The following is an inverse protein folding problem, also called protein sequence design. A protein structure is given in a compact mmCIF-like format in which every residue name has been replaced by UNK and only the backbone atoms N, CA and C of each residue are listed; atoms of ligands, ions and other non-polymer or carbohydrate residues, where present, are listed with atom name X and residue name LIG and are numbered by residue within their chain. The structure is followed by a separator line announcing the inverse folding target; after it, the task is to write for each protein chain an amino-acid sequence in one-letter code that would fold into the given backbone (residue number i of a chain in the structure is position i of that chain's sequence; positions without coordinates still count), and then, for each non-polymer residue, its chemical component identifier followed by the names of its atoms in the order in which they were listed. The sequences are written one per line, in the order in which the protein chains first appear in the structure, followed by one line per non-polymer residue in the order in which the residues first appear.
data_IF_528576404593
#
_entry.id   IF_528576404593
#
_cell.length_a   1.000
_cell.length_b   1.000
_cell.length_c   1.000
_cell.angle_alpha   90.00
_cell.angle_beta   90.00
_cell.angle_gamma   90.00
#
_symmetry.space_group_name_H-M   'P 1'
#
loop_
_entity.id
_entity.type
_entity.pdbx_description
1 polymer ?
#
# COMPACT_ATOMS: atom_id res chain seq x y z
N UNK A 1 11.36 -8.21 20.11
CA UNK A 1 10.69 -6.88 20.35
C UNK A 1 9.42 -6.91 20.05
N UNK A 2 8.51 -6.39 20.45
CA UNK A 2 7.39 -6.34 20.05
C UNK A 2 6.27 -4.94 20.05
N UNK A 3 5.86 -4.02 18.88
CA UNK A 3 5.25 -2.88 19.17
C UNK A 3 4.13 -3.17 18.62
N UNK A 4 3.21 -1.81 18.75
CA UNK A 4 1.83 -1.85 18.25
C UNK A 4 1.74 -0.36 17.55
N UNK A 5 0.92 -0.17 16.49
CA UNK A 5 1.00 1.14 15.88
C UNK A 5 -0.66 1.51 15.52
N UNK A 6 -1.34 2.30 15.63
CA UNK A 6 -2.52 2.46 15.55
C UNK A 6 -2.76 3.34 13.52
N UNK A 7 -2.67 2.17 13.38
CA UNK A 7 -2.80 2.36 11.40
C UNK A 7 -3.87 2.47 11.31
N UNK A 8 -5.45 2.24 11.68
CA UNK A 8 -6.46 2.29 11.35
C UNK A 8 -6.74 1.25 10.35
N UNK A 9 -8.28 1.02 9.81
CA UNK A 9 -9.03 -0.54 9.22
C UNK A 9 -8.61 0.18 7.72
N UNK A 10 -7.76 0.90 7.29
CA UNK A 10 -7.97 1.14 5.62
C UNK A 10 -7.31 0.28 4.44
N UNK A 11 -6.88 -0.82 5.44
CA UNK A 11 -6.53 -1.91 4.23
C UNK A 11 -7.28 -2.76 4.51
N UNK A 12 -8.30 -3.16 5.72
CA UNK A 12 -9.91 -4.06 5.48
C UNK A 12 -10.59 -3.74 5.04
N UNK A 13 -10.08 -2.24 3.82
CA UNK A 13 -11.56 -1.54 3.35
C UNK A 13 -12.39 -0.49 4.76
N UNK A 14 -11.99 -0.51 5.91
CA UNK A 14 -12.82 0.42 6.60
C UNK A 14 -12.13 1.74 6.38
N UNK A 15 -12.97 2.87 7.08
CA UNK A 15 -12.71 4.15 6.47
C UNK A 15 -12.71 4.67 5.14
N UNK A 16 -13.08 3.92 4.17
CA UNK A 16 -12.89 3.78 2.81
C UNK A 16 -14.07 3.96 2.16
N UNK A 17 -14.38 5.23 1.10
CA UNK A 17 -15.88 5.33 0.62
C UNK A 17 -16.56 4.23 0.36
N UNK A 18 -15.70 3.54 -0.54
CA UNK A 18 -16.04 1.94 -1.53
C UNK A 18 -15.21 0.76 -1.22
N UNK A 19 -14.58 1.21 0.26
CA UNK A 19 -13.79 0.28 1.14
C UNK A 19 -14.49 -1.08 1.11
N UNK A 20 -14.40 -2.00 1.04
CA UNK A 20 -14.38 -3.69 1.30
C UNK A 20 -13.97 -4.74 2.11
N UNK A 21 -14.22 -5.97 2.24
CA UNK A 21 -13.45 -7.12 2.18
C UNK A 21 -12.88 -7.91 0.73
N UNK A 22 -12.67 -8.49 0.73
CA UNK A 22 -12.26 -9.09 -0.34
C UNK A 22 -12.79 -9.96 -0.44
N UNK A 23 -13.79 -10.01 -1.38
CA UNK A 23 -15.15 -10.80 -1.56
C UNK A 23 -15.87 -10.68 -3.36
N UNK A 24 -16.47 -11.57 -3.40
CA UNK A 24 -16.57 -11.93 -5.13
C UNK A 24 -17.26 -10.14 -5.33
N UNK A 25 -16.51 -9.21 -6.60
CA UNK A 25 -17.25 -8.45 -6.65
C UNK A 25 -16.06 -7.20 -6.42
N UNK A 26 -15.47 -7.24 -5.02
CA UNK A 26 -14.50 -6.36 -4.68
C UNK A 26 -13.03 -6.30 -5.99
N UNK A 27 -12.77 -5.21 -5.94
CA UNK A 27 -11.66 -4.95 -7.16
C UNK A 27 -10.82 -4.80 -6.40
N UNK A 28 -9.16 -5.89 -6.70
CA UNK A 28 -8.47 -6.41 -6.23
C UNK A 28 -6.93 -6.22 -7.06
N UNK A 29 -7.10 -5.78 -8.58
CA UNK A 29 -6.40 -5.67 -8.47
C UNK A 29 -6.61 -4.27 -9.69
N UNK A 30 -5.70 -3.54 -10.49
CA UNK A 30 -5.58 -2.46 -11.34
C UNK A 30 -4.63 -1.93 -12.04
N UNK A 31 -4.87 -1.79 -13.03
CA UNK A 31 -4.26 -1.10 -14.15
C UNK A 31 -4.84 -0.06 -15.12
N UNK A 32 -4.09 1.15 -15.38
CA UNK A 32 -4.52 2.46 -16.79
C UNK A 32 -3.52 2.15 -17.96
N UNK A 33 -4.61 2.50 -18.57
CA UNK A 33 -3.66 3.08 -20.16
C UNK A 33 -3.21 4.81 -19.65
N UNK A 34 -2.31 4.56 -20.31
CA UNK A 34 -1.35 5.75 -20.11
C UNK A 34 -1.64 7.13 -20.64
N UNK A 35 -2.38 6.91 -21.76
CA UNK A 35 -3.07 7.62 -22.37
C UNK A 35 -3.58 8.42 -22.28
N UNK A 36 -5.27 7.65 -22.17
CA UNK A 36 -6.65 7.89 -21.97
C UNK A 36 -6.82 8.15 -20.61
N UNK A 37 -5.94 7.48 -19.84
CA UNK A 37 -6.21 7.50 -18.26
C UNK A 37 -7.55 6.70 -18.20
N UNK A 38 -7.94 5.87 -18.93
CA UNK A 38 -9.10 5.14 -18.54
C UNK A 38 -8.57 3.70 -17.42
N UNK A 39 -9.40 3.19 -16.86
CA UNK A 39 -8.77 1.87 -15.77
C UNK A 39 -9.39 0.81 -16.45
N UNK A 40 -8.56 -0.03 -16.13
CA UNK A 40 -8.71 -1.78 -15.84
C UNK A 40 -8.81 -2.11 -14.95
N UNK A 41 -10.24 -2.27 -14.38
CA UNK A 41 -10.12 -3.15 -12.83
C UNK A 41 -10.36 -4.53 -12.73
N UNK A 42 -9.34 -5.87 -11.96
CA UNK A 42 -9.76 -6.88 -12.06
C UNK A 42 -10.50 -7.28 -10.41
N UNK A 43 -11.60 -7.82 -10.87
CA UNK A 43 -12.49 -8.07 -9.47
C UNK A 43 -12.24 -9.60 -9.58
N UNK A 44 -12.21 -9.77 -7.60
CA UNK A 44 -12.38 -10.97 -7.09
C UNK A 44 -14.00 -12.23 -7.59
N UNK A 45 -13.56 -13.13 -8.42
CA UNK A 45 -14.60 -13.63 -9.33
C UNK A 45 -14.72 -13.24 -10.63
N UNK A 46 -14.17 -12.40 -11.02
CA UNK A 46 -14.37 -11.61 -12.47
C UNK A 46 -15.96 -10.96 -12.87
N UNK A 47 -16.51 -10.40 -11.53
CA UNK A 47 -17.73 -9.97 -12.02
C UNK A 47 -17.51 -8.36 -11.76
N UNK A 48 -18.87 -7.57 -12.33
CA UNK A 48 -18.98 -6.01 -11.92
C UNK A 48 -18.21 -5.84 -10.46
N UNK A 49 -17.74 -4.71 -10.83
CA UNK A 49 -17.42 -4.11 -9.29
C UNK A 49 -18.28 -4.13 -8.43
N UNK A 50 -18.29 -3.55 -6.95
CA UNK A 50 -19.04 -3.35 -5.73
C UNK A 50 -18.26 -2.32 -5.01
N UNK A 51 -17.33 -2.23 -5.18
CA UNK A 51 -15.84 -1.50 -4.11
C UNK A 51 -14.62 -2.27 -4.13
N UNK A 52 -13.97 -1.78 -3.45
CA UNK A 52 -12.12 -2.06 -3.25
C UNK A 52 -11.83 -2.66 -2.03
N UNK A 53 -10.77 -3.55 -2.02
CA UNK A 53 -10.59 -4.32 -1.19
C UNK A 53 -9.01 -3.88 -1.17
N UNK A 54 -8.23 -4.39 0.37
CA UNK A 54 -6.84 -3.65 0.69
C UNK A 54 -5.72 -3.51 0.18
N UNK A 55 -5.76 -4.83 -0.94
CA UNK A 55 -5.21 -5.17 -2.09
C UNK A 55 -5.49 -4.45 -3.72
N UNK A 56 -6.50 -4.02 -4.15
CA UNK A 56 -6.97 -3.15 -4.84
C UNK A 56 -6.41 -1.37 -4.46
N UNK A 57 -6.83 -1.24 -3.16
CA UNK A 57 -6.37 0.29 -2.55
C UNK A 57 -5.15 -0.06 -2.63
N UNK A 58 -3.95 -0.98 -2.40
CA UNK A 58 -2.62 -0.69 -2.75
C UNK A 58 -2.48 -0.61 -4.34
N UNK A 59 -3.03 -1.09 -5.30
CA UNK A 59 -2.49 -1.37 -6.29
C UNK A 59 -3.19 -0.40 -7.21
N UNK A 60 -4.22 0.25 -6.99
CA UNK A 60 -4.72 1.72 -7.52
C UNK A 60 -3.90 2.70 -7.45
N UNK A 61 -3.82 3.01 -5.58
CA UNK A 61 -3.05 4.48 -5.09
C UNK A 61 -1.34 3.66 -6.04
N UNK A 62 -0.55 3.26 -5.77
CA UNK A 62 0.62 2.68 -6.47
C UNK A 62 1.18 2.89 -7.81
N UNK A 63 -0.21 2.37 -8.27
CA UNK A 63 -0.47 2.90 -10.10
C UNK A 63 -0.60 4.34 -10.56
N UNK A 64 -1.68 5.03 -9.73
CA UNK A 64 -2.01 6.31 -9.93
C UNK A 64 -0.84 7.30 -9.61
N UNK A 65 0.44 6.93 -8.55
CA UNK A 65 1.19 7.30 -8.01
C UNK A 65 2.35 7.52 -8.88
N UNK A 66 2.87 5.87 -9.51
CA UNK A 66 3.44 5.88 -10.88
C UNK A 66 2.95 6.78 -12.02
N UNK A 67 1.97 6.51 -11.91
CA UNK A 67 1.99 7.09 -13.74
C UNK A 67 1.45 8.89 -13.40
N UNK A 68 1.18 10.12 -12.60
CA UNK A 68 1.41 11.23 -12.33
C UNK A 68 0.25 11.51 -11.85
N UNK A 69 -0.75 10.55 -11.97
CA UNK A 69 -2.18 11.27 -11.33
C UNK A 69 -2.52 11.72 -10.19
N UNK A 70 -1.98 11.01 -9.32
CA UNK A 70 -1.80 11.82 -7.92
C UNK A 70 -0.07 12.05 -7.33
N UNK A 71 -0.17 13.01 -6.95
CA UNK A 71 1.08 13.83 -6.53
C UNK A 71 1.73 12.62 -4.83
N UNK A 72 3.30 12.71 -4.27
CA UNK A 72 2.81 12.57 -2.92
C UNK A 72 2.24 12.94 -2.05
N UNK A 73 1.50 13.65 -1.70
CA UNK A 73 0.53 14.02 -1.00
C UNK A 73 -0.53 13.18 -1.32
N UNK A 74 -1.30 12.43 -2.23
CA UNK A 74 -1.87 11.63 -2.79
C UNK A 74 -3.08 12.50 -3.05
N UNK A 75 -2.65 13.70 -3.77
CA UNK A 75 -3.54 14.90 -4.26
C UNK A 75 -3.58 14.42 -6.07
N UNK A 76 -4.86 14.69 -6.79
CA UNK A 76 -5.16 14.16 -7.91
C UNK A 76 -4.76 15.24 -8.49
N UNK A 77 -4.14 15.03 -9.96
CA UNK A 77 -3.83 16.11 -10.82
C UNK A 77 -4.35 16.60 -11.72
N UNK A 78 -4.99 17.90 -11.52
CA UNK A 78 -6.21 18.62 -12.11
C UNK A 78 -5.70 19.01 -13.37
N UNK A 79 -4.62 19.39 -13.63
CA UNK A 79 -4.08 19.58 -15.33
C UNK A 79 -4.36 18.34 -16.51
N UNK A 80 -4.71 16.95 -15.58
CA UNK A 80 -5.15 15.99 -16.34
C UNK A 80 -6.32 15.99 -17.21
N UNK A 81 -6.57 16.30 -18.65
CA UNK A 81 -7.30 16.22 -19.48
C UNK A 81 -7.94 14.29 -19.25
N UNK A 82 -8.91 14.07 -17.85
CA UNK A 82 -9.89 13.47 -18.40
C UNK A 82 -10.80 13.56 -17.36
N UNK A 83 -11.97 12.88 -17.53
CA UNK A 83 -13.75 12.95 -17.58
C UNK A 83 -13.75 12.24 -16.14
N UNK A 84 -12.53 11.11 -15.75
CA UNK A 84 -12.35 10.24 -14.57
C UNK A 84 -12.11 11.08 -13.77
N UNK A 85 -11.38 12.70 -13.20
CA UNK A 85 -11.26 13.14 -12.30
C UNK A 85 -12.51 14.09 -12.28
N UNK A 86 -13.01 14.12 -11.43
CA UNK A 86 -13.93 15.54 -10.67
C UNK A 86 -14.25 15.55 -9.66
N UNK A 87 -14.78 16.46 -9.38
CA UNK A 87 -14.90 17.32 -7.94
C UNK A 87 -16.73 16.95 -7.57
N UNK A 88 -16.97 16.71 -6.45
CA UNK A 88 -17.80 16.38 -5.66
C UNK A 88 -18.08 16.85 -4.48
N UNK A 89 -18.98 17.83 -3.84
CA UNK A 89 -19.47 18.32 -2.87
C UNK A 89 -17.97 18.68 -1.94
N UNK A 90 -17.18 19.69 -2.87
CA UNK A 90 -15.69 20.09 -2.51
C UNK A 90 -14.64 18.78 -2.73
N UNK A 91 -14.93 17.57 -2.83
CA UNK A 91 -13.85 16.49 -2.56
C UNK A 91 -13.68 16.19 -4.17
N UNK A 92 -12.35 16.24 -4.35
CA UNK A 92 -12.04 15.08 -5.54
C UNK A 92 -11.61 13.88 -5.62
N UNK A 93 -12.26 13.18 -6.50
CA UNK A 93 -12.33 11.60 -6.86
C UNK A 93 -12.15 11.15 -8.54
N UNK A 94 -11.74 9.82 -8.33
CA UNK A 94 -11.44 9.55 -9.83
C UNK A 94 -12.51 8.39 -9.78
N UNK A 95 -13.51 8.08 -10.63
CA UNK A 95 -14.17 7.12 -11.54
C UNK A 95 -13.85 6.11 -11.58
N UNK A 96 -13.44 4.75 -10.97
CA UNK A 96 -12.97 4.02 -11.00
C UNK A 96 -13.89 3.15 -11.78
N UNK A 97 -15.18 2.93 -11.63
CA UNK A 97 -16.08 1.97 -12.79
C UNK A 97 -17.54 3.01 -12.39
N UNK A 98 -17.94 3.34 -13.78
CA UNK A 98 -19.40 4.48 -13.69
C UNK A 98 -20.20 3.33 -13.63
N UNK A 99 -21.81 3.35 -12.87
CA UNK A 99 -23.09 3.29 -12.13
C UNK A 99 -23.23 1.99 -13.40
N UNK A 100 -23.57 1.76 -14.43
CA UNK A 100 -23.84 0.83 -15.69
C UNK A 100 -23.13 0.16 -15.44
N UNK A 101 -22.10 -0.31 -15.06
CA UNK A 101 -20.44 -1.29 -15.08
C UNK A 101 -20.04 -1.83 -13.92
N UNK A 102 -20.93 -1.44 -12.69
CA UNK A 102 -21.19 -1.87 -11.08
C UNK A 102 -22.42 -2.50 -10.77
N UNK A 103 -22.22 -3.41 -9.60
CA UNK A 103 -23.17 -3.89 -8.94
C UNK A 103 -24.07 -3.32 -8.24
N UNK A 104 -23.79 -1.89 -8.26
CA UNK A 104 -24.45 -1.29 -7.05
C UNK A 104 -25.05 -0.17 -7.36
N UNK A 105 -25.50 0.04 -8.87
CA UNK A 105 -26.14 1.29 -9.57
C UNK A 105 -25.55 2.56 -9.30
N UNK A 106 -24.24 2.44 -8.62
CA UNK A 106 -23.65 3.49 -8.30
C UNK A 106 -22.17 3.84 -9.06
N UNK A 107 -21.68 4.76 -9.47
CA UNK A 107 -20.36 5.26 -9.34
C UNK A 107 -19.10 4.46 -8.16
N UNK A 108 -18.24 3.84 -8.61
CA UNK A 108 -17.19 3.32 -7.54
C UNK A 108 -16.19 4.18 -7.72
N UNK A 109 -15.62 4.99 -6.82
CA UNK A 109 -15.11 5.99 -6.80
C UNK A 109 -13.93 6.28 -5.52
N UNK A 110 -12.44 6.17 -5.91
CA UNK A 110 -11.60 6.63 -4.87
C UNK A 110 -11.25 8.01 -5.18
N UNK A 111 -11.52 8.50 -3.65
CA UNK A 111 -11.56 9.59 -3.20
C UNK A 111 -9.99 10.41 -2.44
N UNK A 112 -9.57 11.82 -2.87
CA UNK A 112 -8.55 12.02 -1.94
C UNK A 112 -8.60 12.25 -0.52
N UNK A 113 -9.68 12.13 0.27
CA UNK A 113 -9.87 11.51 2.02
C UNK A 113 -9.47 9.92 1.85
N UNK A 114 -9.68 9.14 0.89
CA UNK A 114 -9.57 7.69 0.99
C UNK A 114 -8.07 7.53 1.04
N UNK A 115 -7.39 8.16 0.14
CA UNK A 115 -5.87 8.25 -0.31
C UNK A 115 -5.11 8.73 1.12
N UNK A 116 -5.78 9.82 1.68
CA UNK A 116 -5.50 10.35 2.76
C UNK A 116 -5.48 9.25 3.67
N UNK A 117 -6.22 8.68 3.86
CA UNK A 117 -6.57 7.33 5.12
C UNK A 117 -5.37 6.21 5.20
N UNK A 118 -5.33 5.70 3.87
CA UNK A 118 -4.11 5.12 3.23
C UNK A 118 -2.94 5.49 3.73
N UNK A 119 -2.75 6.91 3.43
CA UNK A 119 -0.76 7.54 3.38
C UNK A 119 -0.97 7.37 4.86
N UNK A 120 -1.69 7.85 6.02
CA UNK A 120 -1.89 7.49 7.39
C UNK A 120 -1.52 5.99 8.03
N UNK A 121 -2.35 5.02 7.16
CA UNK A 121 -2.52 3.70 7.55
C UNK A 121 -0.98 3.02 7.70
N UNK A 122 -0.44 3.53 5.84
CA UNK A 122 0.71 2.87 5.64
C UNK A 122 2.19 3.66 6.66
N UNK A 123 1.61 4.68 7.03
CA UNK A 123 2.68 5.84 7.50
C UNK A 123 2.80 4.92 8.68
N UNK A 124 2.19 5.14 9.68
CA UNK A 124 1.75 4.56 10.87
C UNK A 124 2.88 2.94 11.00
N UNK A 125 2.50 1.99 9.98
CA UNK A 125 2.88 0.71 9.79
C UNK A 125 4.76 0.95 9.70
N UNK A 126 4.58 1.63 8.97
CA UNK A 126 6.38 2.17 8.06
C UNK A 126 7.16 2.45 9.48
N UNK A 127 6.67 3.79 9.73
CA UNK A 127 7.07 4.15 11.10
C UNK A 127 7.38 3.43 12.42
N UNK A 128 6.30 2.29 12.61
CA UNK A 128 6.73 1.48 14.08
C UNK A 128 7.80 0.80 13.53
N UNK A 129 7.86 0.29 12.25
CA UNK A 129 8.78 -0.81 11.97
C UNK A 129 10.31 0.04 12.37
N UNK A 130 10.06 0.77 11.47
CA UNK A 130 11.64 1.46 11.54
C UNK A 130 12.19 1.83 12.94
N UNK A 131 11.30 2.62 13.92
CA UNK A 131 11.16 3.35 14.91
C UNK A 131 11.64 1.55 15.78
N UNK A 132 11.06 0.45 16.19
CA UNK A 132 11.52 -0.72 16.59
C UNK A 132 12.82 -1.12 16.23
N UNK A 133 13.07 -1.31 14.86
CA UNK A 133 14.18 -0.97 14.33
C UNK A 133 15.23 -0.33 15.13
N UNK A 134 15.12 1.07 14.62
CA UNK A 134 16.19 1.57 15.35
C UNK A 134 16.52 1.24 17.27
N UNK A 135 15.65 1.38 17.99
CA UNK A 135 15.49 1.25 19.26
C UNK A 135 15.89 -0.33 19.80
N UNK A 136 15.81 -0.89 18.82
CA UNK A 136 16.94 -2.63 19.34
C UNK A 136 18.08 -2.26 18.47
N UNK A 137 19.03 -1.10 18.31
CA UNK A 137 20.24 -0.89 17.21
C UNK A 137 20.64 -1.44 15.90
N UNK A 138 19.14 -1.75 15.53
CA UNK A 138 19.61 -2.50 13.81
C UNK A 138 18.78 -1.85 12.43
N UNK A 139 18.86 -1.90 11.53
CA UNK A 139 18.38 -1.59 10.20
C UNK A 139 17.96 -2.50 9.53
N UNK A 140 17.17 -1.65 8.47
CA UNK A 140 16.71 -2.95 7.89
C UNK A 140 17.79 -3.29 6.84
N UNK A 141 19.01 -3.30 6.51
CA UNK A 141 19.87 -4.18 5.78
C UNK A 141 20.19 -5.42 7.00
N UNK A 142 20.13 -5.02 8.26
CA UNK A 142 19.93 -6.16 9.12
C UNK A 142 18.70 -7.35 8.78
N UNK A 143 17.63 -7.35 8.50
CA UNK A 143 16.47 -7.98 8.30
C UNK A 143 16.96 -8.92 7.20
N UNK A 144 16.79 -10.60 7.72
CA UNK A 144 16.82 -11.45 6.81
C UNK A 144 15.50 -11.55 5.92
N UNK A 145 14.20 -11.69 6.32
CA UNK A 145 13.18 -11.93 6.74
C UNK A 145 12.15 -11.28 6.98
N UNK A 146 10.86 -10.67 5.84
CA UNK A 146 10.04 -9.86 6.85
C UNK A 146 8.67 -10.94 6.77
N UNK A 147 7.83 -11.35 7.30
CA UNK A 147 7.24 -11.71 7.57
C UNK A 147 5.59 -11.00 7.37
N UNK A 148 4.55 -11.21 6.62
CA UNK A 148 3.46 -10.10 6.28
C UNK A 148 2.10 -11.06 6.61
N UNK A 149 1.42 -10.46 7.73
CA UNK A 149 0.51 -11.59 7.97
C UNK A 149 -0.82 -10.12 7.94
N UNK A 150 -2.33 -10.21 7.46
CA UNK A 150 -3.05 -9.36 8.08
C UNK A 150 -4.41 -9.78 6.78
N UNK A 151 -5.36 -9.10 6.51
CA UNK A 151 -6.63 -8.59 5.81
C UNK A 151 -6.94 -8.38 4.92
N UNK A 152 -5.61 -8.11 4.07
CA UNK A 152 -4.94 -7.08 2.98
C UNK A 152 -5.63 -7.94 1.81
N UNK A 153 -6.56 -8.59 1.86
CA UNK A 153 -6.72 -9.85 0.41
C UNK A 153 -6.34 -10.83 0.59
N UNK A 154 -6.65 -11.56 -0.91
CA UNK A 154 -6.38 -13.04 -1.16
C UNK A 154 -4.42 -12.53 -1.48
N UNK A 155 -3.91 -12.15 -1.94
CA UNK A 155 -2.60 -11.62 -2.48
C UNK A 155 -2.22 -9.91 -2.15
N UNK A 156 -1.13 -9.61 -1.92
CA UNK A 156 -0.19 -8.13 -1.96
C UNK A 156 0.66 -8.08 -2.58
N UNK A 157 0.30 -7.36 -3.82
CA UNK A 157 1.52 -6.96 -4.62
C UNK A 157 2.89 -6.57 -3.89
N UNK A 158 3.82 -6.78 -3.61
CA UNK A 158 4.80 -6.67 -2.70
C UNK A 158 5.55 -5.08 -3.29
N UNK A 159 5.98 -5.10 -4.54
CA UNK A 159 6.24 -4.21 -5.56
C UNK A 159 5.53 -2.68 -5.33
N UNK A 160 4.19 -3.12 -5.24
CA UNK A 160 3.03 -1.75 -5.37
C UNK A 160 3.01 -1.61 -3.62
N UNK A 161 3.08 -2.40 -2.47
CA UNK A 161 2.94 -1.97 -1.20
C UNK A 161 4.42 -1.28 -1.03
N UNK A 162 5.63 -1.94 -1.86
CA UNK A 162 6.93 -0.61 -1.78
C UNK A 162 7.04 0.66 -2.22
N UNK A 163 6.24 1.02 -3.17
CA UNK A 163 5.65 1.87 -4.34
C UNK A 163 5.03 2.72 -3.38
N UNK A 164 3.84 2.72 -2.63
CA UNK A 164 3.32 3.37 -1.64
C UNK A 164 4.50 3.82 -0.36
N UNK A 165 5.23 2.84 -0.34
CA UNK A 165 5.56 2.97 1.50
C UNK A 165 5.42 2.58 2.52
N UNK A 166 4.72 1.26 2.04
CA UNK A 166 4.29 0.55 3.06
C UNK A 166 4.70 -0.26 3.54
N UNK A 167 6.20 -0.77 2.64
CA UNK A 167 7.11 -1.43 3.27
C UNK A 167 8.33 -0.61 2.37
N UNK A 168 9.88 -1.40 3.29
CA UNK A 168 10.89 -0.90 3.22
C UNK A 168 11.09 -1.21 1.76
N UNK A 169 12.19 -0.77 0.82
CA UNK A 169 12.39 -0.74 -0.29
C UNK A 169 13.66 -2.45 -0.48
N UNK A 170 13.38 -3.23 -0.71
CA UNK A 170 14.20 -4.23 -0.32
C UNK A 170 14.05 -5.47 -1.12
N UNK A 171 15.02 -6.58 -1.38
CA UNK A 171 14.48 -7.54 -2.20
C UNK A 171 13.43 -8.28 -1.54
N UNK A 172 12.33 -8.67 -2.64
CA UNK A 172 11.03 -9.19 -2.94
C UNK A 172 11.36 -10.50 -2.39
N UNK A 173 12.33 -11.15 -2.36
CA UNK A 173 12.51 -13.19 -1.84
C UNK A 173 12.76 -12.64 -0.50
N UNK A 174 12.84 -11.76 0.45
CA UNK A 174 13.09 -11.68 1.93
C UNK A 174 11.44 -11.19 2.27
N UNK A 175 10.62 -10.77 1.78
CA UNK A 175 9.23 -10.92 2.00
C UNK A 175 8.05 -11.81 1.73
N UNK A 176 7.43 -12.66 2.68
CA UNK A 176 6.46 -13.40 2.65
C UNK A 176 5.47 -12.96 3.03
N UNK A 177 4.27 -13.62 2.41
CA UNK A 177 2.96 -13.21 3.20
C UNK A 177 1.70 -14.14 3.26
N UNK A 178 1.53 -14.76 4.65
CA UNK A 178 0.99 -15.96 5.15
C UNK A 178 -0.62 -15.64 5.30
N UNK A 179 -1.17 -14.64 4.91
CA UNK A 179 -2.48 -14.42 5.21
C UNK A 179 -3.12 -13.99 6.64
N UNK A 180 -4.29 -14.62 6.85
CA UNK A 180 -4.43 -14.78 8.54
C UNK A 180 -3.84 -15.42 9.26
N UNK A 181 -2.69 -14.60 9.69
CA UNK A 181 -2.07 -15.66 11.18
C UNK A 181 -2.34 -15.91 11.75
N UNK A 182 -3.11 -14.87 12.76
CA UNK A 182 -4.19 -15.23 13.89
C UNK A 182 -5.03 -16.24 13.82
N UNK A 183 -5.76 -16.75 12.97
CA UNK A 183 -6.51 -17.65 12.15
C UNK A 183 -5.99 -19.38 12.30
N UNK A 184 -4.41 -19.18 11.42
CA UNK A 184 -3.76 -20.51 10.99
C UNK A 184 -2.84 -20.85 12.53
N UNK A 185 -2.74 -19.70 13.29
CA UNK A 185 -2.12 -20.21 14.50
C UNK A 185 -3.43 -20.40 15.58
N UNK A 186 -4.07 -20.05 15.56
CA UNK A 186 -4.99 -20.61 16.61
C UNK A 186 -5.37 -22.03 15.98
N UNK A 187 -5.71 -22.66 14.92
CA UNK A 187 -6.10 -23.91 14.00
C UNK A 187 -4.87 -25.04 14.41
N UNK A 188 -3.52 -24.56 14.19
CA UNK A 188 -2.04 -25.33 14.45
C UNK A 188 -2.16 -25.67 15.66
N UNK A 189 -2.75 -24.61 16.91
CA UNK A 189 -3.00 -24.70 18.16
C UNK A 189 -3.94 -25.35 19.17
N UNK A 190 -4.85 -26.12 18.05
CA UNK A 190 -6.19 -26.49 18.63
C UNK A 190 -6.17 -27.81 18.55
N UNK A 191 -5.04 -28.29 17.53
CA UNK A 191 -4.74 -29.32 17.34
C UNK A 191 -3.76 -30.14 17.80
N UNK A 192 -2.45 -29.44 18.60
CA UNK A 192 -1.40 -29.88 19.41
C UNK A 192 -1.13 -29.41 20.39
N UNK A 193 -1.24 -30.08 21.72
CA UNK A 193 -0.39 -29.21 23.19
C UNK A 193 1.19 -28.93 23.11
N UNK A 194 1.89 -29.87 22.47
CA UNK A 194 2.86 -29.30 22.43
C UNK A 194 3.08 -27.60 21.82
N UNK A 195 2.68 -27.53 21.16
CA UNK A 195 2.02 -26.12 19.91
C UNK A 195 1.70 -24.81 21.28
N UNK A 196 0.56 -25.56 21.67
CA UNK A 196 0.30 -24.31 22.61
C UNK A 196 1.63 -24.16 24.01
N UNK A 197 2.02 -24.68 24.44
CA UNK A 197 3.35 -24.56 25.08
C UNK A 197 4.56 -23.62 24.12
N UNK A 198 4.37 -24.01 23.50
CA UNK A 198 5.54 -23.32 22.67
C UNK A 198 5.10 -21.95 22.18
N UNK A 199 3.78 -21.69 22.23
CA UNK A 199 3.08 -19.85 22.07
C UNK A 199 3.06 -19.26 23.49
N UNK A 200 2.85 -20.12 24.74
CA UNK A 200 3.25 -19.92 26.08
C UNK A 200 4.74 -19.56 26.39
N UNK A 201 5.85 -19.63 26.14
CA UNK A 201 7.01 -19.50 25.74
C UNK A 201 7.17 -18.25 24.97
N UNK A 202 6.60 -18.31 23.64
CA UNK A 202 6.94 -17.08 22.99
C UNK A 202 6.20 -15.89 23.27
N UNK A 203 5.30 -16.02 24.14
CA UNK A 203 4.65 -15.07 24.52
C UNK A 203 5.39 -14.61 25.43
N UNK A 204 6.17 -14.97 26.54
CA UNK A 204 6.80 -14.75 28.00
C UNK A 204 8.38 -14.03 27.56
N UNK A 205 8.86 -14.71 25.71
CA UNK A 205 9.99 -14.18 25.47
C UNK A 205 9.78 -12.46 24.79
N UNK A 206 8.35 -12.28 24.70
CA UNK A 206 8.42 -10.98 24.15
C UNK A 206 8.63 -9.62 24.95
N UNK A 207 9.26 -8.59 24.57
CA UNK A 207 9.09 -7.70 24.76
C UNK A 207 8.70 -6.50 24.31
N UNK A 208 7.51 -5.77 25.09
CA UNK A 208 6.97 -5.03 24.40
C UNK A 208 7.87 -3.30 24.52
N UNK A 209 7.79 -2.86 23.59
CA UNK A 209 8.28 -1.53 23.29
C UNK A 209 6.81 -0.37 22.67
N UNK A 210 6.79 0.58 24.13
CA UNK A 210 5.55 1.24 23.81
C UNK A 210 6.41 2.81 22.55
N UNK A 211 5.88 2.54 21.79
CA UNK A 211 6.49 3.79 20.24
C UNK A 211 5.70 5.26 21.02
N UNK A 212 4.36 5.30 21.65
CA UNK A 212 3.83 6.24 21.72
C UNK A 212 4.98 7.21 23.05
N UNK A 213 5.74 6.42 23.60
CA UNK A 213 7.17 7.21 24.65
C UNK A 213 8.62 7.13 24.15
N UNK A 214 8.39 6.78 22.72
CA UNK A 214 9.31 7.14 21.87
C UNK A 214 9.46 8.66 20.91
N UNK A 215 10.17 9.54 20.80
CA UNK A 215 10.50 10.63 20.33
C UNK A 215 10.73 10.39 19.05
N UNK A 216 11.25 9.22 18.57
CA UNK A 216 11.32 9.10 17.06
C UNK A 216 10.58 9.10 16.31
N UNK A 217 9.57 8.13 16.91
CA UNK A 217 8.36 7.52 16.36
C UNK A 217 7.87 8.68 15.67
N UNK A 218 7.55 9.98 16.17
CA UNK A 218 6.23 10.82 15.33
C UNK A 218 7.19 11.52 14.26
N UNK A 219 8.60 11.80 14.44
CA UNK A 219 9.62 12.20 13.31
C UNK A 219 8.97 11.40 12.26
N UNK A 220 9.25 9.67 12.41
CA UNK A 220 9.49 8.35 11.62
C UNK A 220 8.02 8.73 10.84
N UNK A 221 6.66 9.14 11.57
CA UNK A 221 5.68 8.94 11.36
C UNK A 221 4.97 9.84 10.23
N UNK A 222 5.23 11.57 10.37
CA UNK A 222 5.62 12.72 9.83
C UNK A 222 6.08 12.24 8.53
N UNK A 223 7.44 12.23 8.60
CA UNK A 223 8.31 11.31 7.37
C UNK A 223 7.68 10.51 6.48
N UNK A 224 6.82 9.86 6.69
CA UNK A 224 6.07 8.62 6.35
C UNK A 224 4.74 9.27 5.80
N UNK A 225 4.48 10.12 6.14
CA UNK A 225 2.98 10.38 5.54
C UNK A 225 2.81 11.39 4.04
N UNK A 226 3.92 11.03 3.32
CA UNK A 226 4.20 10.93 1.88
C UNK A 226 4.40 9.62 0.73
N UNK A 227 3.53 9.52 -0.47
CA UNK A 227 4.05 8.60 -0.94
C UNK A 227 5.58 8.84 -2.14
N UNK A 228 6.31 7.51 -1.64
CA UNK A 228 6.42 7.13 -0.82
C UNK A 228 6.95 7.25 0.24
N UNK A 229 7.72 8.27 0.90
CA UNK A 229 8.45 8.66 2.12
C UNK A 229 8.63 10.66 1.43
N UNK A 230 8.99 11.14 2.95
CA UNK A 230 9.35 12.76 2.64
C UNK A 230 10.62 12.34 1.87
N UNK A 231 12.24 11.64 2.33
CA UNK A 231 13.05 10.73 2.07
C UNK A 231 12.95 10.02 0.76
N UNK A 232 13.11 10.37 -0.35
CA UNK A 232 12.87 9.23 -1.22
C UNK A 232 14.27 8.42 -1.89
N UNK A 233 14.98 8.63 -0.86
CA UNK A 233 16.45 7.92 -1.27
C UNK A 233 16.80 6.65 -0.34
N UNK A 234 15.55 6.37 0.71
CA UNK A 234 15.22 5.17 0.87
C UNK A 234 14.58 4.39 -0.09
N UNK A 235 14.05 4.61 -1.33
CA UNK A 235 13.41 3.87 -1.97
C UNK A 235 14.39 4.21 -3.73
N UNK A 236 15.31 3.67 -3.51
CA UNK A 236 16.06 4.26 -4.74
C UNK A 236 15.76 3.49 -6.39
N UNK A 237 14.87 2.83 -6.65
CA UNK A 237 14.78 1.86 -7.79
C UNK A 237 13.17 2.46 -8.11
N UNK A 238 12.17 2.71 -6.97
CA UNK A 238 11.38 3.57 -7.18
C UNK A 238 11.65 5.15 -8.13
N UNK A 239 12.75 5.44 -7.33
CA UNK A 239 13.14 6.94 -7.74
C UNK A 239 13.51 6.74 -9.14
N UNK A 240 14.25 5.78 -9.35
CA UNK A 240 15.16 5.41 -10.58
C UNK A 240 13.59 5.76 -12.41
N UNK A 241 12.95 4.67 -11.31
CA UNK A 241 11.46 4.23 -12.83
C UNK A 241 10.94 5.94 -12.41
N UNK A 242 10.62 6.45 -11.81
CA UNK A 242 9.34 7.90 -11.49
C UNK A 242 10.54 8.79 -12.55
N UNK A 243 11.94 8.87 -12.17
CA UNK A 243 13.46 9.83 -13.37
C UNK A 243 12.83 9.48 -14.65
N UNK A 244 13.17 8.05 -15.43
CA UNK A 244 13.04 7.36 -16.18
C UNK A 244 11.89 7.71 -16.94
N UNK A 245 10.65 7.80 -16.26
CA UNK A 245 8.79 7.93 -16.96
C UNK A 245 8.90 9.83 -17.04
N UNK A 246 9.85 10.35 -16.14
CA UNK A 246 9.68 12.11 -16.16
C UNK A 246 10.85 12.56 -17.71
N UNK A 247 11.61 11.78 -17.71
CA UNK A 247 12.29 11.74 -19.24
C UNK A 247 11.52 11.62 -20.50
N UNK A 248 10.63 10.43 -19.99
CA UNK A 248 10.15 10.12 -22.11
C UNK A 248 9.26 11.26 -22.16
N UNK A 249 8.17 11.48 -20.87
CA UNK A 249 7.43 12.81 -20.99
C UNK A 249 8.07 13.75 -21.47
N UNK A 250 8.95 14.86 -21.31
CA UNK A 250 9.46 15.69 -21.61
C UNK A 250 10.20 15.11 -23.11
N UNK A 251 10.06 13.75 -23.36
CA UNK A 251 10.55 14.38 -25.07
C UNK A 251 12.06 14.36 -25.09
N UNK A 252 12.33 13.90 -24.05
CA UNK A 252 14.60 13.55 -23.55
C UNK A 252 14.08 11.74 -24.41
N UNK A 253 13.93 11.70 -25.76
CA UNK A 253 14.10 10.50 -25.80
C UNK A 253 15.74 9.66 -25.94
N UNK A 254 15.93 8.50 -26.17
CA UNK A 254 17.23 7.75 -25.85
C UNK A 254 17.79 7.73 -27.11
N UNK A 255 18.27 9.27 -27.60
CA UNK A 255 19.62 9.70 -28.49
C UNK A 255 20.77 9.95 -27.56
N UNK A 256 22.06 9.13 -27.25
CA UNK A 256 23.16 8.77 -27.18
C UNK A 256 23.95 7.42 -26.54
N UNK A 257 23.17 6.34 -26.55
CA UNK A 257 24.48 5.62 -26.16
C UNK A 257 24.33 4.12 -27.63
N UNK A 258 24.76 4.47 -28.79
CA UNK A 258 24.64 3.93 -29.77
C UNK A 258 25.89 4.87 -30.77
N UNK A 259 26.64 5.00 -30.59
CA UNK A 259 27.88 5.16 -31.63
C UNK A 259 29.28 5.46 -30.75
N UNK A 260 30.25 4.43 -30.61
CA UNK A 260 31.12 3.96 -30.61
C UNK A 260 31.28 2.19 -31.15
N UNK A 261 32.23 2.74 -32.53
CA UNK A 261 34.11 2.19 -32.20
C UNK A 261 34.90 2.78 -31.82
#
# INVERSE_FOLDING_TARGET
ACAACSAGPAFEGGGIKFGMRATTGAIEDFSIDPFSLEPMNITIGNVRPKGICGSGLINIVATMFEMGIIDNLGKFNRKLETSRIRQVDGVYEYVLAPAHLTQIDRDVVLTEPDITNLIRAKGAMYSGCMTLLEEVGLSINNIDRIILAGGFGSYVDLEKAMIIGLLPEIDPNKITFIGNGSLMGAKISSLTNRIRKDVVEVARKMTNFELSETASFMNNYVASLFLPHTNTDLFPKLKARLEARKAVKKGEGFEDKVKSP
#
